data_IF_493144556073
#
_entry.id   IF_493144556073
#
_cell.length_a   1.000
_cell.length_b   1.000
_cell.length_c   1.000
_cell.angle_alpha   90.00
_cell.angle_beta   90.00
_cell.angle_gamma   90.00
#
_symmetry.space_group_name_H-M   'P 1'
#
loop_
_entity.id
_entity.type
_entity.pdbx_description
1 polymer ?
#
# COMPACT_ATOMS: atom_id res chain seq x y z
N UNK A 1 -0.05 17.00 -23.33
CA UNK A 1 -0.33 15.88 -22.30
C UNK A 1 0.60 16.01 -21.43
N UNK A 2 -0.56 16.05 -19.99
CA UNK A 2 0.30 15.75 -18.85
C UNK A 2 0.10 14.48 -18.11
N UNK A 3 1.13 13.91 -17.17
CA UNK A 3 1.13 12.69 -16.88
C UNK A 3 1.56 12.75 -15.19
N UNK A 4 0.62 12.17 -14.57
CA UNK A 4 0.56 12.14 -13.34
C UNK A 4 0.77 10.68 -12.82
N UNK A 5 2.23 11.13 -12.05
CA UNK A 5 2.03 9.56 -10.86
C UNK A 5 1.24 9.47 -9.98
N UNK A 6 0.65 9.02 -9.26
CA UNK A 6 0.31 9.07 -8.05
C UNK A 6 0.85 7.99 -7.12
N UNK A 7 1.10 8.01 -5.94
CA UNK A 7 1.82 6.46 -5.41
C UNK A 7 0.17 6.26 -4.95
N UNK A 8 0.08 4.98 -4.99
CA UNK A 8 -1.21 4.19 -4.12
C UNK A 8 -0.24 3.07 -3.46
N UNK A 9 -0.83 2.46 -2.51
CA UNK A 9 -0.50 1.39 -1.75
C UNK A 9 -1.40 0.53 -1.56
N UNK A 10 -1.31 -0.44 -2.23
CA UNK A 10 -2.37 -1.47 -2.68
C UNK A 10 -2.32 -2.80 -1.41
N UNK A 11 -2.78 -3.45 -0.54
CA UNK A 11 -3.23 -4.21 0.50
C UNK A 11 -4.11 -5.42 -0.29
N UNK A 12 -3.27 -6.52 0.16
CA UNK A 12 -4.19 -7.55 -0.96
C UNK A 12 -3.99 -8.75 0.67
N UNK A 13 -5.70 -8.44 1.24
CA UNK A 13 -5.83 -9.51 2.73
C UNK A 13 -6.04 -10.85 2.09
N UNK A 14 -4.81 -11.84 2.82
CA UNK A 14 -4.92 -13.39 2.05
C UNK A 14 -6.04 -14.01 1.81
N UNK A 15 -6.79 -14.17 3.22
CA UNK A 15 -7.49 -15.09 4.12
C UNK A 15 -8.91 -14.48 3.19
N UNK A 16 -9.04 -13.62 2.83
CA UNK A 16 -10.68 -13.00 2.31
C UNK A 16 -10.26 -12.51 0.80
N UNK A 17 -9.01 -12.18 0.65
CA UNK A 17 -8.94 -11.98 -1.06
C UNK A 17 -9.15 -10.56 -1.31
N UNK A 18 -9.42 -9.74 -0.42
CA UNK A 18 -10.50 -8.46 -0.61
C UNK A 18 -8.64 -7.78 -0.67
N UNK A 19 -9.18 -6.57 -1.37
CA UNK A 19 -8.21 -5.54 -1.96
C UNK A 19 -8.79 -4.55 -0.98
N UNK A 20 -7.81 -3.57 -0.30
CA UNK A 20 -7.90 -2.00 -0.15
C UNK A 20 -6.95 -1.10 -0.65
N UNK A 21 -7.32 0.05 -1.13
CA UNK A 21 -6.48 0.75 -1.84
C UNK A 21 -6.38 2.39 -1.23
N UNK A 22 -4.58 2.86 -0.54
CA UNK A 22 -4.71 4.00 -0.24
C UNK A 22 -4.20 4.65 -0.47
N UNK A 23 -3.91 5.67 -0.22
CA UNK A 23 -2.92 6.86 -0.87
C UNK A 23 -1.76 7.13 -0.16
N UNK A 24 -1.32 6.59 0.40
CA UNK A 24 -0.03 6.76 1.54
C UNK A 24 0.14 5.81 2.46
N UNK A 25 1.26 5.37 3.44
CA UNK A 25 1.48 4.01 3.92
C UNK A 25 0.93 4.45 5.53
N UNK A 26 0.95 5.95 5.58
CA UNK A 26 -0.23 6.62 6.59
C UNK A 26 -1.47 6.34 6.66
N UNK A 27 -1.89 6.56 5.28
CA UNK A 27 -3.57 6.39 5.44
C UNK A 27 -3.58 4.64 5.72
N UNK A 28 -3.03 4.44 5.28
CA UNK A 28 -2.89 2.87 5.21
C UNK A 28 -3.01 2.52 6.96
N UNK A 29 -2.22 2.99 7.85
CA UNK A 29 -2.10 2.81 9.22
C UNK A 29 -3.12 3.21 9.65
N UNK A 30 -3.99 4.53 8.80
CA UNK A 30 -5.14 4.84 10.01
C UNK A 30 -6.00 3.63 10.38
N UNK A 31 -6.14 2.53 9.02
CA UNK A 31 -7.06 1.37 8.85
C UNK A 31 -6.72 0.54 10.71
N UNK A 32 -7.41 0.21 11.31
CA UNK A 32 -7.03 -0.35 12.25
C UNK A 32 -6.98 -2.08 12.31
N UNK A 33 -7.65 -2.42 11.34
CA UNK A 33 -7.73 -3.86 11.41
C UNK A 33 -6.46 -3.92 10.81
N UNK A 34 -5.98 -3.20 9.54
CA UNK A 34 -4.32 -3.56 8.80
C UNK A 34 -4.16 -3.27 9.63
N UNK A 35 -3.55 -1.95 10.65
CA UNK A 35 -2.32 -1.61 11.28
C UNK A 35 -2.42 -2.83 12.53
N UNK A 36 -3.23 -3.81 13.08
CA UNK A 36 -3.16 -4.97 13.93
C UNK A 36 -2.70 -6.21 12.74
N UNK A 37 -2.99 -6.24 11.58
CA UNK A 37 -2.33 -7.27 10.63
C UNK A 37 -1.55 -7.47 10.29
N UNK A 38 -0.15 -6.01 10.31
CA UNK A 38 1.03 -5.76 10.16
C UNK A 38 1.92 -6.39 10.97
N UNK A 39 1.51 -5.86 12.48
CA UNK A 39 2.18 -6.15 13.21
C UNK A 39 3.59 -5.50 13.97
N UNK A 40 3.69 -4.70 12.39
CA UNK A 40 4.47 -3.70 13.12
C UNK A 40 4.44 -2.14 13.18
N UNK A 41 5.18 -1.47 13.74
CA UNK A 41 5.02 -0.15 13.86
C UNK A 41 5.19 1.01 12.30
N UNK A 42 4.22 1.94 12.36
CA UNK A 42 4.72 2.83 11.54
C UNK A 42 6.03 3.10 10.84
N UNK A 43 6.64 3.62 11.73
CA UNK A 43 7.97 3.99 11.71
C UNK A 43 9.16 2.58 11.10
N UNK A 44 8.82 1.74 11.68
CA UNK A 44 9.70 0.25 11.29
C UNK A 44 9.23 -0.03 9.82
N UNK A 45 8.29 0.36 9.32
CA UNK A 45 7.35 0.06 8.16
C UNK A 45 7.90 0.78 7.06
N UNK A 46 8.06 2.19 7.40
CA UNK A 46 9.00 3.35 7.02
C UNK A 46 10.61 2.66 6.63
N UNK A 47 10.84 2.77 7.14
CA UNK A 47 12.55 2.26 8.02
C UNK A 47 12.84 0.81 7.10
N UNK A 48 11.97 -0.23 6.10
CA UNK A 48 12.51 -0.95 5.70
C UNK A 48 11.89 -0.77 4.23
N UNK A 49 11.45 0.43 3.67
CA UNK A 49 11.01 0.96 2.66
C UNK A 49 10.53 0.11 1.93
N UNK A 50 9.10 0.27 1.81
CA UNK A 50 7.88 -0.32 0.50
C UNK A 50 8.46 0.81 -0.13
N UNK A 51 8.81 -0.22 -2.02
CA UNK A 51 9.32 0.15 -3.17
C UNK A 51 8.22 -0.75 -4.24
N UNK A 52 8.08 -0.15 -5.15
CA UNK A 52 7.34 -1.10 -6.19
C UNK A 52 7.99 -2.74 -6.67
N UNK A 53 9.03 -2.65 -5.98
CA UNK A 53 9.82 -4.42 -6.63
C UNK A 53 10.22 -4.68 -5.47
N UNK A 54 9.58 -4.31 -3.85
CA UNK A 54 9.92 -4.81 -2.43
C UNK A 54 8.78 -4.58 -1.82
N UNK A 55 7.69 -5.10 -2.30
CA UNK A 55 6.66 -5.68 -1.52
C UNK A 55 6.74 -5.85 0.21
N UNK A 56 6.12 -5.31 0.76
CA UNK A 56 5.80 -6.07 2.38
C UNK A 56 4.80 -7.74 2.63
N UNK A 57 5.42 -8.51 2.80
CA UNK A 57 4.23 -9.45 2.75
C UNK A 57 4.60 -10.14 4.17
N UNK A 58 3.62 -10.35 4.99
CA UNK A 58 3.21 -11.40 5.91
C UNK A 58 2.57 -12.49 5.73
N UNK A 59 2.02 -13.24 6.80
CA UNK A 59 1.41 -14.25 6.38
C UNK A 59 -0.05 -13.81 6.07
N UNK A 60 -0.68 -12.76 6.90
CA UNK A 60 -1.88 -12.14 6.74
C UNK A 60 -1.99 -11.03 5.37
N UNK A 61 -1.23 -10.51 5.10
CA UNK A 61 -1.41 -9.69 3.95
C UNK A 61 -0.33 -9.46 2.80
N UNK A 62 -0.19 -9.10 2.15
CA UNK A 62 0.45 -8.12 0.85
C UNK A 62 0.30 -6.63 1.10
N UNK A 63 1.53 -6.01 1.04
CA UNK A 63 1.41 -5.01 0.56
C UNK A 63 2.63 -4.53 -0.58
N UNK A 64 1.54 -3.78 -1.24
CA UNK A 64 2.77 -3.28 -2.35
C UNK A 64 1.91 -1.60 -2.79
N UNK A 65 3.32 -1.08 -3.07
CA UNK A 65 3.20 0.37 -3.62
C UNK A 65 3.30 0.25 -5.22
N UNK A 66 2.45 0.79 -5.89
CA UNK A 66 2.42 1.18 -7.13
C UNK A 66 2.09 2.67 -7.16
N UNK A 67 2.07 2.96 -8.68
CA UNK A 67 1.49 4.59 -9.39
C UNK A 67 0.87 4.11 -10.16
N UNK A 68 -0.60 5.00 -9.68
CA UNK A 68 -1.63 5.31 -10.57
C UNK A 68 -1.31 6.55 -11.70
N UNK A 69 -1.11 5.53 -12.69
CA UNK A 69 -0.85 6.83 -14.20
C UNK A 69 -2.20 7.36 -14.28
N UNK A 70 -2.01 8.29 -13.91
CA UNK A 70 -3.39 9.54 -14.76
C UNK A 70 -2.68 10.29 -16.15
N UNK A 71 -3.18 9.63 -17.14
CA UNK A 71 -3.17 10.40 -18.72
C UNK A 71 -4.38 10.95 -19.01
N UNK A 72 -4.21 12.39 -19.03
CA UNK A 72 -5.40 13.39 -19.66
C UNK A 72 -5.61 13.13 -21.11
N UNK A 73 -6.47 12.36 -21.19
CA UNK A 73 -6.87 12.46 -22.72
C UNK A 73 -8.01 13.18 -22.94
N UNK A 74 -7.58 14.35 -23.57
CA UNK A 74 -7.79 15.66 -24.35
C UNK A 74 -8.74 15.27 -25.38
#
# INVERSE_FOLDING_TARGET
MLTYKRTIVHVEIKASGEHRYFGSVAAMYEDNDLRDMLGIKYQTFRTKGLSSSHPFENKYLIVRKGYLGTIDHS
#
